data_IF_870354780777
#
_entry.id   IF_870354780777
#
_cell.length_a   1.000
_cell.length_b   1.000
_cell.length_c   1.000
_cell.angle_alpha   90.00
_cell.angle_beta   90.00
_cell.angle_gamma   90.00
#
_symmetry.space_group_name_H-M   'P 1'
#
loop_
_entity.id
_entity.type
_entity.pdbx_description
1 polymer ?
#
# COMPACT_ATOMS: atom_id res chain seq x y z
N UNK A 1 1.96 -19.36 -9.51
CA UNK A 1 1.01 -18.58 -8.85
C UNK A 1 -0.45 -19.48 -8.53
N UNK A 2 -0.95 -19.97 -9.37
CA UNK A 2 -2.06 -20.75 -8.51
C UNK A 2 -1.92 -21.78 -7.91
N UNK A 3 -0.58 -22.65 -8.01
CA UNK A 3 -0.32 -23.59 -6.46
C UNK A 3 -0.35 -22.60 -4.76
N UNK A 4 -0.03 -21.76 -5.18
CA UNK A 4 0.38 -20.68 -3.97
C UNK A 4 -0.71 -20.31 -3.47
N UNK A 5 -1.70 -19.71 -4.56
CA UNK A 5 -2.94 -19.34 -4.17
C UNK A 5 -4.08 -20.31 -3.94
N UNK A 6 -4.15 -21.24 -4.40
CA UNK A 6 -4.77 -22.76 -4.18
C UNK A 6 -4.50 -23.43 -2.47
N UNK A 7 -2.88 -23.55 -2.55
CA UNK A 7 -2.26 -23.85 -1.07
C UNK A 7 -2.35 -22.67 0.17
N UNK A 8 -2.33 -21.50 -0.22
CA UNK A 8 -2.79 -20.48 0.94
C UNK A 8 -3.95 -20.50 0.89
N UNK A 9 -5.07 -20.10 0.38
CA UNK A 9 -6.57 -20.01 0.33
C UNK A 9 -7.12 -21.10 0.70
N UNK A 10 -6.96 -22.58 0.35
CA UNK A 10 -7.93 -24.16 0.55
C UNK A 10 -7.00 -24.59 1.77
N UNK A 11 -5.58 -24.24 2.27
CA UNK A 11 -4.94 -25.11 3.26
C UNK A 11 -4.60 -24.25 4.11
N UNK A 12 -4.11 -23.35 4.29
CA UNK A 12 -3.55 -22.74 5.33
C UNK A 12 -4.97 -21.54 6.28
N UNK A 13 -5.50 -21.30 5.14
CA UNK A 13 -6.46 -20.30 5.42
C UNK A 13 -7.69 -20.80 6.39
N UNK A 14 -7.97 -22.25 5.55
CA UNK A 14 -9.16 -22.85 6.37
C UNK A 14 -8.63 -23.29 8.07
N UNK A 15 -7.19 -23.36 7.97
CA UNK A 15 -6.65 -24.07 9.78
C UNK A 15 -6.76 -23.02 10.36
N UNK A 16 -6.15 -22.11 9.91
CA UNK A 16 -6.00 -20.69 10.43
C UNK A 16 -7.50 -20.32 11.06
N UNK A 17 -8.39 -19.89 10.06
CA UNK A 17 -9.51 -19.42 10.38
C UNK A 17 -10.92 -20.55 9.46
N UNK A 18 -11.02 -21.60 10.26
CA UNK A 18 -12.50 -22.28 10.09
C UNK A 18 -13.92 -22.18 9.63
N UNK A 19 -13.97 -20.72 10.49
CA UNK A 19 -15.10 -20.03 10.26
C UNK A 19 -15.47 -19.15 8.79
N UNK A 20 -13.89 -18.78 8.42
CA UNK A 20 -14.09 -18.09 7.02
C UNK A 20 -14.73 -18.92 5.69
N UNK A 21 -15.44 -17.62 4.95
CA UNK A 21 -16.53 -18.29 4.31
C UNK A 21 -14.88 -17.70 2.99
N UNK A 22 -14.22 -18.83 2.58
CA UNK A 22 -12.98 -18.79 1.17
C UNK A 22 -13.41 -17.86 0.17
N UNK A 23 -14.90 -18.76 -0.52
CA UNK A 23 -15.42 -17.55 -1.47
C UNK A 23 -15.43 -16.18 -1.31
N UNK A 24 -16.06 -15.82 -0.34
CA UNK A 24 -16.17 -14.31 -0.61
C UNK A 24 -14.77 -13.75 0.20
N UNK A 25 -13.98 -14.65 0.90
CA UNK A 25 -12.87 -14.09 1.03
C UNK A 25 -11.38 -13.98 -0.37
N UNK A 26 -11.96 -14.85 -1.70
CA UNK A 26 -11.59 -14.89 -2.78
C UNK A 26 -11.76 -13.36 -3.42
N UNK A 27 -13.21 -13.37 -3.80
CA UNK A 27 -13.17 -12.19 -4.03
C UNK A 27 -13.30 -10.90 -3.35
N UNK A 28 -13.13 -10.77 -1.98
CA UNK A 28 -12.48 -10.11 -0.89
C UNK A 28 -11.10 -9.51 -1.32
N UNK A 29 -10.02 -10.61 -1.68
CA UNK A 29 -9.02 -10.37 -2.19
C UNK A 29 -8.43 -9.94 -3.79
N UNK A 30 -9.37 -10.18 -4.61
CA UNK A 30 -9.36 -9.37 -6.06
C UNK A 30 -9.93 -8.15 -6.03
N UNK A 31 -10.77 -7.99 -4.89
CA UNK A 31 -11.25 -6.51 -5.22
C UNK A 31 -9.84 -5.65 -4.13
N UNK A 32 -9.22 -6.25 -3.25
CA UNK A 32 -8.41 -5.30 -2.38
C UNK A 32 -6.96 -5.28 -3.51
N UNK A 33 -6.73 -6.15 -4.15
CA UNK A 33 -5.46 -5.75 -5.20
C UNK A 33 -5.41 -4.44 -6.06
N UNK A 34 -7.16 -4.67 -6.40
CA UNK A 34 -7.51 -3.22 -7.35
C UNK A 34 -7.30 -1.83 -6.14
N UNK A 35 -7.28 -1.96 -5.02
CA UNK A 35 -6.50 -0.85 -4.31
C UNK A 35 -5.57 -0.82 -3.77
N UNK A 36 -5.24 -1.75 -4.42
CA UNK A 36 -3.12 -1.46 -3.63
C UNK A 36 -2.52 0.15 -4.29
N UNK A 37 -2.11 0.38 -3.32
CA UNK A 37 -1.37 1.53 -3.35
C UNK A 37 -3.09 2.96 -3.16
N UNK A 38 -4.24 2.37 -2.21
CA UNK A 38 -4.95 3.58 -1.76
C UNK A 38 -5.77 3.57 -0.66
N UNK A 39 -6.73 4.46 -0.21
CA UNK A 39 -7.36 4.48 0.97
C UNK A 39 -7.94 3.52 0.79
N UNK A 40 -8.52 2.69 1.72
CA UNK A 40 -9.61 1.67 1.90
C UNK A 40 -10.68 2.07 2.62
N UNK A 41 -11.71 2.38 1.85
CA UNK A 41 -13.07 2.88 2.25
C UNK A 41 -13.70 1.11 2.45
N UNK A 42 -13.69 0.76 4.06
CA UNK A 42 -14.41 -0.78 4.18
C UNK A 42 -16.13 -0.39 4.01
N UNK A 43 -16.59 0.66 4.11
CA UNK A 43 -18.02 1.04 3.37
C UNK A 43 -18.06 0.53 1.91
N UNK A 44 -17.49 0.60 0.94
CA UNK A 44 -17.37 0.51 -0.52
C UNK A 44 -17.42 -1.05 -0.65
N UNK A 45 -16.21 -1.78 0.08
CA UNK A 45 -16.16 -3.10 -0.03
C UNK A 45 -17.08 -3.82 0.90
N UNK A 46 -17.68 -3.24 1.49
CA UNK A 46 -19.06 -3.92 2.51
C UNK A 46 -20.12 -4.10 1.53
N UNK A 47 -20.39 -2.98 1.09
CA UNK A 47 -21.59 -2.95 -0.28
C UNK A 47 -21.45 -3.98 -1.53
N UNK A 48 -19.81 -3.99 -1.62
CA UNK A 48 -20.04 -4.35 -3.11
C UNK A 48 -19.70 -5.97 -2.94
N UNK A 49 -19.46 -6.23 -1.63
CA UNK A 49 -19.24 -8.28 -1.22
C UNK A 49 -20.54 -8.27 -0.48
N UNK A 50 -21.27 -7.53 -0.34
CA UNK A 50 -23.30 -8.10 0.42
C UNK A 50 -22.81 -8.25 1.57
N UNK A 51 -21.52 -7.47 2.31
CA UNK A 51 -21.30 -7.63 3.93
C UNK A 51 -21.06 -6.71 4.69
N UNK A 52 -21.18 -7.11 6.06
CA UNK A 52 -20.87 -5.67 6.78
C UNK A 52 -19.49 -5.36 6.92
N UNK A 53 -19.40 -4.06 7.43
CA UNK A 53 -18.21 -3.54 7.58
C UNK A 53 -16.84 -3.98 8.45
N UNK A 54 -17.80 -4.90 9.88
CA UNK A 54 -17.14 -5.75 10.29
C UNK A 54 -16.48 -6.42 9.70
N UNK A 55 -16.96 -7.06 8.89
CA UNK A 55 -16.43 -8.23 7.95
C UNK A 55 -15.20 -7.98 7.36
N UNK A 56 -15.48 -6.59 6.58
CA UNK A 56 -14.67 -6.47 5.90
C UNK A 56 -13.14 -5.90 6.68
N UNK A 57 -13.54 -5.20 8.22
CA UNK A 57 -12.01 -4.73 8.89
C UNK A 57 -11.27 -6.30 8.93
N UNK A 58 -12.02 -7.48 9.68
CA UNK A 58 -11.40 -8.75 9.90
C UNK A 58 -11.02 -9.21 8.71
N UNK A 59 -11.18 -9.36 7.44
CA UNK A 59 -10.67 -9.61 6.31
C UNK A 59 -9.52 -8.97 5.51
N UNK A 60 -9.28 -7.63 6.46
CA UNK A 60 -7.90 -6.87 6.02
C UNK A 60 -7.33 -7.29 7.24
N UNK A 61 -7.86 -7.60 8.40
CA UNK A 61 -6.95 -7.81 9.56
C UNK A 61 -6.30 -9.64 9.19
N UNK A 62 -6.92 -10.26 8.72
CA UNK A 62 -6.27 -11.59 8.02
C UNK A 62 -5.41 -11.72 7.05
N UNK A 63 -5.62 -10.51 5.65
CA UNK A 63 -4.98 -10.20 5.23
C UNK A 63 -3.27 -9.73 5.50
N UNK A 64 -3.54 -8.84 6.36
CA UNK A 64 -2.72 -7.83 7.17
C UNK A 64 -1.96 -9.19 7.97
N UNK A 65 -2.49 -9.64 8.44
CA UNK A 65 -1.77 -10.93 9.69
C UNK A 65 -0.63 -11.76 8.95
N UNK A 66 -1.55 -12.21 7.57
CA UNK A 66 -1.24 -13.50 6.68
C UNK A 66 -0.26 -12.46 5.48
N UNK A 67 0.17 -11.44 5.72
CA UNK A 67 1.54 -10.72 5.11
C UNK A 67 1.26 -10.59 3.42
N UNK A 68 -0.03 -10.48 3.20
CA UNK A 68 -0.98 -10.30 1.59
C UNK A 68 -0.62 -8.55 1.28
N UNK A 69 -1.75 -8.13 2.94
CA UNK A 69 -1.51 -6.77 2.72
C UNK A 69 -1.00 -5.90 3.55
N UNK A 70 -0.81 -4.88 3.31
CA UNK A 70 -0.15 -3.65 4.44
C UNK A 70 -0.44 -2.67 4.66
N UNK A 71 -1.26 -2.35 5.73
CA UNK A 71 -1.62 -1.33 6.47
C UNK A 71 -0.36 0.21 6.40
N UNK A 72 -0.37 1.03 5.58
CA UNK A 72 0.50 2.25 5.81
C UNK A 72 -0.02 3.04 6.57
N UNK A 73 0.05 3.62 7.81
CA UNK A 73 -0.51 4.41 8.57
C UNK A 73 -0.54 5.70 7.92
N UNK A 74 -1.01 6.68 8.25
CA UNK A 74 -0.62 8.63 7.62
C UNK A 74 0.47 9.01 9.04
N UNK A 75 1.27 9.55 8.31
CA UNK A 75 1.92 10.33 9.27
C UNK A 75 1.64 11.43 10.17
N UNK A 76 1.12 11.52 11.67
CA UNK A 76 0.21 12.58 12.47
C UNK A 76 0.91 13.15 13.18
N UNK A 77 2.14 13.91 12.59
CA UNK A 77 2.98 14.91 13.54
C UNK A 77 2.51 15.82 13.68
N UNK A 78 1.08 16.33 14.17
CA UNK A 78 0.77 17.81 15.09
C UNK A 78 1.18 18.91 14.67
N UNK A 79 1.71 19.27 13.16
CA UNK A 79 1.27 20.60 12.41
C UNK A 79 -0.12 21.09 11.80
N UNK A 80 -0.81 19.63 11.61
CA UNK A 80 -1.79 19.80 10.15
C UNK A 80 -3.06 19.11 11.08
N UNK A 81 -4.10 19.97 11.36
CA UNK A 81 -5.86 19.01 11.67
C UNK A 81 -6.35 19.02 10.54
N UNK A 82 -5.90 18.99 9.23
CA UNK A 82 -6.14 18.47 8.32
C UNK A 82 -5.38 17.34 7.36
N UNK A 83 -4.73 16.40 8.26
CA UNK A 83 -4.07 15.27 7.52
C UNK A 83 -5.22 14.05 7.71
N UNK A 84 -5.23 13.38 6.45
CA UNK A 84 -6.29 12.04 6.71
C UNK A 84 -5.71 10.72 7.13
N UNK A 85 -6.58 10.69 8.22
CA UNK A 85 -6.32 9.68 9.03
C UNK A 85 -6.09 8.28 8.58
N UNK A 86 -7.25 7.72 7.79
CA UNK A 86 -7.23 6.21 7.14
C UNK A 86 -6.16 5.84 6.80
N UNK A 87 -5.70 4.36 7.38
CA UNK A 87 -4.27 3.95 6.22
C UNK A 87 -4.36 4.08 4.80
N UNK A 88 -3.70 3.86 3.77
CA UNK A 88 -3.03 3.73 2.95
C UNK A 88 -2.68 1.99 2.90
N UNK A 89 -3.14 1.33 1.78
CA UNK A 89 -3.09 -0.04 1.86
C UNK A 89 -2.18 -0.54 0.34
N UNK A 90 -1.71 -1.66 0.80
CA UNK A 90 -0.33 -1.91 -0.14
C UNK A 90 -0.51 -3.66 -0.72
N UNK A 91 -0.80 -4.02 -1.49
CA UNK A 91 -0.24 -5.48 -1.83
C UNK A 91 0.68 -5.38 -1.55
N UNK A 92 1.55 -6.44 -0.70
CA UNK A 92 3.26 -6.84 -0.26
C UNK A 92 3.88 -7.83 -1.33
N UNK A 93 2.67 -8.56 -2.91
CA UNK A 93 3.74 -9.02 -3.64
C UNK A 93 2.84 -8.67 -4.85
N UNK A 94 3.96 -7.73 -5.85
CA UNK A 94 3.41 -7.39 -7.20
C UNK A 94 2.70 -8.53 -8.09
N UNK A 95 3.42 -9.85 -8.11
CA UNK A 95 3.19 -10.78 -9.19
C UNK A 95 1.72 -11.57 -8.59
N UNK A 96 1.46 -11.64 -7.07
CA UNK A 96 0.43 -12.18 -6.68
C UNK A 96 -1.10 -10.75 -7.19
N UNK A 97 -0.32 -9.51 -6.64
CA UNK A 97 -1.42 -8.60 -6.94
C UNK A 97 -2.12 -8.70 -9.00
N UNK A 98 -0.82 -8.66 -9.65
CA UNK A 98 -1.24 -8.72 -10.74
C UNK A 98 -2.03 -10.15 -11.26
N UNK A 99 -1.27 -11.18 -11.10
CA UNK A 99 -2.03 -12.65 -10.68
C UNK A 99 -3.94 -12.74 -10.65
N UNK A 100 -3.59 -11.81 -9.07
CA UNK A 100 -5.88 -11.29 -8.76
C UNK A 100 -6.34 -10.93 -10.01
N UNK A 101 -5.72 -10.02 -10.50
CA UNK A 101 -6.10 -8.75 -11.43
C UNK A 101 -5.84 -9.14 -13.23
N UNK A 102 -5.44 -10.48 -13.03
CA UNK A 102 -5.17 -11.48 -14.30
C UNK A 102 -4.64 -10.79 -15.31
N UNK A 103 -3.45 -9.65 -15.14
CA UNK A 103 -2.65 -9.47 -15.91
C UNK A 103 -1.58 -10.38 -15.55
N UNK A 104 -1.63 -10.84 -17.41
CA UNK A 104 -0.96 -11.86 -17.59
C UNK A 104 0.14 -11.85 -18.02
N UNK A 105 0.76 -10.42 -19.18
CA UNK A 105 1.53 -9.94 -19.87
C UNK A 105 1.91 -8.77 -19.40
N UNK A 106 3.21 -7.73 -19.43
CA UNK A 106 3.85 -7.13 -19.31
C UNK A 106 2.56 -5.79 -19.80
N UNK A 107 2.17 -6.45 -21.53
CA UNK A 107 1.52 -5.55 -22.30
C UNK A 107 0.39 -5.01 -21.63
N UNK A 108 -0.55 -6.15 -20.95
CA UNK A 108 -1.47 -5.78 -20.05
C UNK A 108 -1.51 -5.17 -18.78
N UNK A 109 -0.04 -5.03 -17.98
CA UNK A 109 0.06 -4.25 -17.10
C UNK A 109 0.01 -2.83 -17.78
N UNK A 110 1.17 -2.84 -18.81
CA UNK A 110 1.33 -1.46 -18.73
C UNK A 110 0.18 -0.34 -19.53
N UNK A 111 -0.99 -1.05 -20.13
CA UNK A 111 -2.66 -0.36 -20.37
C UNK A 111 -3.23 -0.80 -19.00
N UNK A 112 -3.29 -1.02 -17.96
CA UNK A 112 -3.64 -1.20 -16.69
C UNK A 112 -3.98 0.04 -16.25
N UNK A 113 -4.76 0.89 -15.12
CA UNK A 113 -4.94 1.68 -14.80
C UNK A 113 -3.91 1.29 -13.01
N UNK A 114 -3.41 0.38 -12.64
CA UNK A 114 -3.21 0.16 -11.72
C UNK A 114 -2.07 0.17 -12.10
N UNK A 115 -0.88 -0.12 -13.00
CA UNK A 115 0.41 -0.10 -13.00
C UNK A 115 1.20 1.04 -12.48
N UNK A 116 0.85 2.63 -11.97
CA UNK A 116 1.61 3.42 -10.93
C UNK A 116 1.80 3.25 -9.81
N UNK A 117 0.20 3.11 -9.17
CA UNK A 117 0.09 2.63 -7.41
C UNK A 117 0.72 0.98 -7.39
N UNK A 118 0.83 -0.25 -8.47
CA UNK A 118 1.55 -1.43 -8.20
C UNK A 118 2.69 -1.23 -8.04
N UNK A 119 3.07 -0.36 -8.96
CA UNK A 119 5.12 0.01 -8.89
C UNK A 119 5.21 1.10 -7.35
N UNK A 120 4.31 1.97 -7.17
CA UNK A 120 4.57 2.24 -5.34
C UNK A 120 4.73 1.33 -4.84
N UNK A 121 3.37 -0.19 -4.87
CA UNK A 121 3.01 -0.60 -3.96
C UNK A 121 4.36 -1.43 -3.72
N UNK A 122 4.61 -1.84 -4.66
CA UNK A 122 6.52 -2.53 -4.50
C UNK A 122 7.57 -2.12 -3.94
N UNK A 123 7.44 -0.55 -4.49
CA UNK A 123 8.93 0.43 -4.10
C UNK A 123 8.39 0.43 -2.56
N UNK A 124 7.49 0.95 -1.80
CA UNK A 124 7.15 0.56 -0.60
C UNK A 124 7.14 -0.55 0.42
N UNK A 125 6.80 -1.59 -0.67
CA UNK A 125 6.99 -3.00 0.56
C UNK A 125 8.78 -2.89 0.37
N UNK A 126 9.14 -3.07 -0.86
CA UNK A 126 11.03 -3.07 -0.84
C UNK A 126 11.79 -2.33 0.54
N UNK A 127 11.46 -1.14 0.23
CA UNK A 127 11.81 -0.20 1.15
C UNK A 127 11.70 -1.10 2.80
N UNK A 128 10.43 -1.10 2.82
CA UNK A 128 10.27 -1.60 4.56
C UNK A 128 11.24 -3.05 4.74
N UNK A 129 10.62 -4.20 3.56
CA UNK A 129 11.87 -5.03 3.81
C UNK A 129 13.01 -4.96 3.76
N UNK A 130 13.54 -4.10 2.73
CA UNK A 130 15.13 -4.40 3.13
C UNK A 130 15.59 -3.65 4.29
N UNK A 131 14.91 -2.29 4.89
CA UNK A 131 15.03 -1.64 6.14
C UNK A 131 15.12 -2.93 7.45
N UNK A 132 14.17 -3.60 7.44
CA UNK A 132 13.66 -4.58 8.42
C UNK A 132 14.82 -5.62 8.13
N UNK A 133 15.08 -6.00 7.33
CA UNK A 133 16.42 -6.91 6.91
C UNK A 133 17.47 -6.72 7.72
N UNK A 134 17.94 -5.75 7.64
CA UNK A 134 19.37 -5.11 8.50
C UNK A 134 19.06 -5.05 10.01
N UNK A 135 18.09 -5.05 10.56
CA UNK A 135 17.72 -5.44 12.09
C UNK A 135 17.82 -3.81 12.82
N UNK A 136 17.97 -2.57 11.71
CA UNK A 136 17.83 -1.36 12.38
C UNK A 136 16.68 -1.32 12.58
N UNK A 137 16.62 -0.65 14.02
CA UNK A 137 15.45 -0.09 14.98
C UNK A 137 16.09 0.98 15.78
N UNK A 138 14.82 1.97 16.05
CA UNK A 138 13.49 1.94 15.46
C UNK A 138 13.12 2.67 14.03
N UNK A 139 12.99 2.25 13.48
CA UNK A 139 11.97 2.77 11.94
C UNK A 139 10.64 2.77 12.23
N UNK A 140 9.67 3.56 11.68
CA UNK A 140 8.23 3.23 11.84
C UNK A 140 8.17 3.95 10.23
N UNK A 141 7.32 3.63 9.19
CA UNK A 141 6.46 3.95 8.00
C UNK A 141 5.02 4.01 8.20
N UNK A 142 5.23 5.42 7.21
CA UNK A 142 4.00 6.46 6.90
C UNK A 142 3.61 6.45 5.25
N UNK A 143 2.53 6.95 5.21
CA UNK A 143 2.16 7.87 4.42
C UNK A 143 1.81 9.43 4.53
N UNK A 144 1.96 10.37 3.66
CA UNK A 144 1.59 11.52 4.45
C UNK A 144 0.42 12.42 3.29
N UNK A 145 -1.03 12.57 3.37
CA UNK A 145 -2.27 12.93 2.73
C UNK A 145 -2.54 14.25 3.46
N UNK A 146 -2.70 15.46 2.98
CA UNK A 146 -3.94 16.25 3.41
C UNK A 146 -5.29 16.39 2.76
N UNK A 147 -6.11 17.35 3.59
CA UNK A 147 -7.64 17.13 2.70
C UNK A 147 -7.71 17.90 1.45
N UNK A 148 -6.24 18.60 1.39
CA UNK A 148 -5.96 19.78 0.15
C UNK A 148 -5.56 18.97 -1.30
N UNK A 149 -4.84 17.58 -0.98
CA UNK A 149 -4.46 16.75 -1.95
C UNK A 149 -2.89 17.01 -1.63
N UNK A 150 -1.97 17.43 -0.94
CA UNK A 150 -0.87 17.19 -1.01
C UNK A 150 -0.10 15.63 -0.47
N UNK A 151 0.41 15.24 -1.19
CA UNK A 151 0.79 13.67 -0.78
C UNK A 151 2.63 13.49 -0.81
N UNK A 152 2.92 12.36 0.10
CA UNK A 152 4.07 11.45 0.21
C UNK A 152 3.61 10.47 -0.21
N UNK A 153 4.21 9.52 -0.87
CA UNK A 153 4.03 8.11 -1.17
C UNK A 153 4.32 7.22 0.01
N UNK A 154 5.86 7.75 0.75
CA UNK A 154 6.14 6.65 1.79
C UNK A 154 7.30 7.61 2.81
N UNK A 155 7.10 7.79 3.99
CA UNK A 155 7.68 8.31 5.01
C UNK A 155 8.78 7.36 5.84
N UNK A 156 9.94 7.39 5.69
CA UNK A 156 11.03 6.62 6.88
C UNK A 156 10.98 7.31 7.62
N UNK A 157 10.41 7.02 9.39
CA UNK A 157 10.45 7.92 10.45
C UNK A 157 11.63 7.04 11.35
N UNK A 158 12.56 7.57 11.63
CA UNK A 158 13.36 7.97 12.91
C UNK A 158 13.42 8.46 13.88
N UNK A 159 14.59 8.16 15.02
CA UNK A 159 13.65 8.93 16.21
C UNK A 159 14.53 10.65 16.17
N UNK A 160 15.11 10.88 15.09
CA UNK A 160 15.99 12.35 14.94
C UNK A 160 15.46 12.76 13.18
N UNK A 161 15.02 11.35 12.44
CA UNK A 161 14.84 11.70 11.03
C UNK A 161 13.74 11.39 10.23
N UNK A 162 13.83 12.34 9.52
CA UNK A 162 12.50 11.50 8.78
C UNK A 162 13.17 12.01 6.96
N UNK A 163 12.59 10.74 6.33
CA UNK A 163 12.81 10.87 4.53
C UNK A 163 11.57 10.50 4.39
N UNK A 164 11.07 11.23 3.85
CA UNK A 164 9.63 11.58 2.47
C UNK A 164 10.48 11.06 0.91
N UNK A 165 9.33 9.97 0.74
CA UNK A 165 10.07 9.61 -0.46
C UNK A 165 8.53 9.53 -1.44
N UNK A 166 9.38 10.69 -2.74
CA UNK A 166 7.90 10.45 -3.72
C UNK A 166 8.47 9.46 -4.29
N UNK A 167 7.14 8.31 -4.96
CA UNK A 167 7.28 7.26 -5.91
C UNK A 167 6.38 7.79 -6.94
N UNK A 168 7.57 7.49 -8.75
CA UNK A 168 6.79 7.74 -9.84
C UNK A 168 6.97 6.71 -10.84
N UNK A 169 6.00 6.34 -11.65
CA UNK A 169 6.48 5.31 -12.28
C UNK A 169 6.50 6.77 -13.89
N UNK A 170 7.31 6.62 -15.02
CA UNK A 170 7.91 7.20 -16.13
C UNK A 170 9.01 7.85 -16.10
N UNK A 171 8.94 7.45 -17.76
CA UNK A 171 10.15 8.00 -18.20
C UNK A 171 10.93 9.29 -17.69
N UNK A 172 10.10 10.16 -17.55
CA UNK A 172 10.45 11.48 -17.00
C UNK A 172 9.62 12.25 -15.74
N UNK A 173 10.38 13.06 -15.11
CA UNK A 173 9.51 13.23 -13.90
C UNK A 173 9.71 14.65 -13.83
N UNK A 174 8.96 15.67 -14.38
CA UNK A 174 9.13 16.85 -14.41
C UNK A 174 9.35 17.58 -12.92
N UNK A 175 9.93 18.41 -12.59
CA UNK A 175 10.14 18.93 -11.82
C UNK A 175 8.75 19.78 -10.80
N UNK A 176 7.56 20.28 -11.45
CA UNK A 176 6.53 20.42 -10.78
C UNK A 176 5.42 19.30 -10.01
N UNK A 177 6.20 18.05 -10.34
CA UNK A 177 5.60 16.95 -9.80
C UNK A 177 6.14 17.02 -8.50
N UNK A 178 7.24 17.22 -8.06
CA UNK A 178 7.89 17.52 -7.10
C UNK A 178 7.54 18.56 -5.62
N UNK A 179 6.86 19.55 -6.46
CA UNK A 179 6.58 20.49 -5.38
C UNK A 179 5.83 19.79 -4.17
N UNK A 180 5.13 18.66 -4.06
CA UNK A 180 4.66 18.11 -2.90
C UNK A 180 5.82 18.14 -2.09
N UNK A 181 6.73 17.37 -2.74
CA UNK A 181 8.01 16.81 -1.61
C UNK A 181 9.07 18.13 -1.37
N UNK A 182 9.15 18.75 -2.11
CA UNK A 182 9.85 20.01 -1.93
C UNK A 182 9.31 20.76 -1.01
N UNK A 183 7.67 21.38 -0.90
CA UNK A 183 7.10 21.62 0.22
C UNK A 183 6.90 21.20 1.10
N UNK A 184 7.18 19.67 1.13
CA UNK A 184 7.16 18.91 2.78
C UNK A 184 8.51 18.70 3.47
N UNK A 185 9.71 18.84 2.53
CA UNK A 185 11.08 18.77 3.19
C UNK A 185 11.34 20.29 3.20
N UNK A 186 10.86 21.36 2.93
CA UNK A 186 11.27 22.94 3.48
C UNK A 186 10.16 23.23 4.66
N UNK A 187 8.94 22.64 4.50
CA UNK A 187 8.12 22.56 5.98
C UNK A 187 8.86 22.41 7.57
N UNK A 188 9.21 20.65 6.96
CA UNK A 188 9.41 19.91 8.01
C UNK A 188 10.92 20.36 8.58
N UNK A 189 11.94 21.07 7.62
CA UNK A 189 13.03 21.32 7.70
C UNK A 189 14.15 20.07 7.51
N UNK A 190 13.92 19.11 6.87
CA UNK A 190 14.45 18.25 6.18
C UNK A 190 16.03 18.72 5.58
N UNK A 191 16.59 17.63 5.64
CA UNK A 191 18.15 17.98 4.70
C UNK A 191 17.50 17.89 3.36
N UNK A 192 16.75 17.17 3.18
CA UNK A 192 16.20 16.08 1.59
C UNK A 192 15.13 15.72 1.47
N UNK A 193 14.36 15.51 0.32
CA UNK A 193 13.47 14.16 0.09
C UNK A 193 14.04 13.36 -0.79
N UNK A 194 13.86 12.07 -1.26
CA UNK A 194 14.25 10.91 -2.07
C UNK A 194 12.93 11.22 -3.38
N UNK A 195 13.21 10.98 -4.48
CA UNK A 195 12.58 10.67 -5.58
C UNK A 195 13.23 9.16 -6.00
N UNK A 196 12.11 8.55 -5.95
CA UNK A 196 12.31 7.04 -6.99
C UNK A 196 11.37 7.00 -8.36
N UNK A 197 12.11 6.77 -9.11
CA UNK A 197 11.61 6.32 -10.54
C UNK A 197 12.19 5.29 -11.21
N UNK A 198 11.18 4.74 -12.61
CA UNK A 198 12.11 3.59 -13.24
C UNK A 198 12.55 3.64 -14.40
N UNK A 199 13.20 5.37 -14.16
CA UNK A 199 13.64 5.38 -15.71
C UNK A 199 15.05 5.71 -15.50
#
# INVERSE_FOLDING_TARGET
>A
MENYRSTYLNRDLRKLFPKLNITRYRRFLNMLARLSGSVVKKSDLARSLDISEPTVKEYIEIADGTFLWRNLPSFEHSIEKSTVKMPRGHMRDSGLCHYLLKLSSLNDLENDPILGSSFESFVVEEIIKGIQATGLSPFTYHYYRTKNGVEIDCIIEGPKTVFPIEIKYGLSVPRRKLANLENFVAKHKLEFGILINNA
#
